data_IF_357594573642
#
_entry.id   IF_357594573642
#
_cell.length_a   1.000
_cell.length_b   1.000
_cell.length_c   1.000
_cell.angle_alpha   90.00
_cell.angle_beta   90.00
_cell.angle_gamma   90.00
#
_symmetry.space_group_name_H-M   'P 1'
#
loop_
_entity.id
_entity.type
_entity.pdbx_description
1 polymer ?
#
# COMPACT_ATOMS: atom_id res chain seq x y z
N UNK A 1 16.56 -12.15 6.67
CA UNK A 1 16.28 -12.70 7.74
C UNK A 1 17.27 -11.99 9.55
N UNK A 2 18.38 -11.46 9.27
CA UNK A 2 18.17 -10.67 10.29
C UNK A 2 17.72 -9.20 10.51
N UNK A 3 17.21 -8.90 9.00
CA UNK A 3 16.35 -7.54 8.87
C UNK A 3 15.59 -7.51 9.81
N UNK A 4 14.27 -8.71 8.99
CA UNK A 4 12.76 -9.47 9.74
C UNK A 4 13.08 -9.70 10.93
N UNK A 5 13.66 -10.37 11.68
CA UNK A 5 14.37 -10.60 12.91
C UNK A 5 14.56 -9.56 14.27
N UNK A 6 15.02 -8.09 13.42
CA UNK A 6 15.08 -6.99 13.87
C UNK A 6 14.13 -6.19 13.73
N UNK A 7 13.09 -5.90 13.02
CA UNK A 7 11.85 -5.62 12.90
C UNK A 7 10.92 -6.50 13.87
N UNK A 8 11.05 -7.31 14.09
CA UNK A 8 9.76 -8.39 14.98
C UNK A 8 9.95 -7.41 16.21
N UNK A 9 11.92 -7.68 16.47
CA UNK A 9 11.65 -7.34 17.72
C UNK A 9 11.66 -5.82 18.31
N UNK A 10 11.83 -5.10 17.50
CA UNK A 10 11.96 -3.88 17.41
C UNK A 10 9.63 -3.64 17.53
N UNK A 11 9.09 -4.48 16.92
CA UNK A 11 7.66 -4.23 17.19
C UNK A 11 7.20 -4.43 18.10
N UNK A 12 7.81 -5.85 18.63
CA UNK A 12 7.65 -6.16 20.31
C UNK A 12 7.88 -5.16 21.18
N UNK A 13 9.27 -4.66 21.26
CA UNK A 13 9.06 -3.51 22.13
C UNK A 13 8.66 -2.56 22.07
N UNK A 14 8.13 -2.00 21.06
CA UNK A 14 6.95 -0.92 20.38
C UNK A 14 5.47 -0.95 21.00
N UNK A 15 4.88 -2.16 21.32
CA UNK A 15 3.49 -2.88 21.84
C UNK A 15 3.90 -2.42 22.70
N UNK A 16 5.05 -2.52 24.08
CA UNK A 16 5.46 -2.88 25.19
C UNK A 16 5.59 -1.56 25.63
N UNK A 17 6.03 -0.51 24.59
CA UNK A 17 6.35 0.51 25.09
C UNK A 17 5.23 1.74 25.23
N UNK A 18 4.13 1.14 24.10
CA UNK A 18 2.68 1.97 24.21
C UNK A 18 2.08 1.68 25.19
N UNK A 19 2.25 0.44 25.69
CA UNK A 19 1.75 0.25 27.54
C UNK A 19 1.91 1.26 28.27
N UNK A 20 3.01 1.65 27.96
CA UNK A 20 3.56 2.31 29.41
C UNK A 20 3.06 3.67 28.92
N UNK A 21 2.09 3.92 30.52
CA UNK A 21 1.44 5.70 30.61
C UNK A 21 2.63 6.52 30.81
N UNK A 22 3.85 6.42 31.15
CA UNK A 22 4.66 7.45 31.44
C UNK A 22 5.63 7.91 30.73
N UNK A 23 6.10 7.10 29.78
CA UNK A 23 5.98 7.45 28.19
C UNK A 23 5.43 8.45 27.19
N UNK A 24 6.33 9.58 26.78
CA UNK A 24 6.02 10.09 25.64
C UNK A 24 6.20 9.40 23.88
N UNK A 25 5.24 9.73 23.38
CA UNK A 25 5.29 9.14 22.06
C UNK A 25 6.80 9.06 21.37
N UNK A 26 7.00 8.12 20.63
CA UNK A 26 8.25 7.43 19.76
C UNK A 26 8.12 8.36 18.67
N UNK A 27 9.22 8.28 17.65
CA UNK A 27 9.15 8.35 16.18
C UNK A 27 8.67 7.43 15.61
N UNK A 28 8.25 6.95 14.66
CA UNK A 28 8.22 5.90 13.74
C UNK A 28 9.55 5.38 13.56
N UNK A 29 9.53 3.69 13.08
CA UNK A 29 10.69 3.29 12.41
C UNK A 29 10.35 3.56 10.66
N UNK A 30 11.09 3.77 10.09
CA UNK A 30 10.28 4.07 8.33
C UNK A 30 11.50 3.31 8.06
N UNK A 31 11.16 2.31 7.40
CA UNK A 31 11.96 1.10 6.36
C UNK A 31 11.98 0.89 5.10
N UNK A 32 12.63 1.34 4.12
CA UNK A 32 12.55 1.38 2.96
C UNK A 32 13.27 0.45 2.46
N UNK A 33 12.00 -0.24 1.41
CA UNK A 33 12.75 -1.44 0.52
C UNK A 33 12.94 -1.08 -1.14
N UNK A 34 14.19 -0.49 -1.12
CA UNK A 34 14.38 0.27 -2.76
C UNK A 34 14.22 -1.21 -3.66
N UNK A 35 13.18 -2.19 -3.65
CA UNK A 35 13.05 -2.69 -5.17
C UNK A 35 11.26 -3.72 -4.78
N UNK A 36 10.70 -3.17 -5.43
CA UNK A 36 9.42 -3.35 -6.08
C UNK A 36 9.55 -5.54 -6.16
N UNK A 37 8.55 -6.19 -5.53
CA UNK A 37 8.41 -7.10 -5.50
C UNK A 37 8.59 -7.81 -6.93
N UNK A 38 8.42 -7.41 -7.85
CA UNK A 38 8.39 -7.85 -9.29
C UNK A 38 9.76 -7.89 -9.99
N UNK A 39 10.64 -7.05 -9.37
CA UNK A 39 12.13 -6.10 -10.26
C UNK A 39 13.21 -6.68 -8.84
N UNK A 40 12.82 -7.63 -8.17
CA UNK A 40 13.96 -8.55 -7.17
C UNK A 40 15.18 -9.07 -7.82
N UNK A 41 14.74 -9.37 -8.60
CA UNK A 41 16.28 -10.26 -9.61
C UNK A 41 17.29 -8.93 -9.82
N UNK A 42 16.93 -7.23 -10.28
CA UNK A 42 17.65 -6.83 -10.33
C UNK A 42 18.61 -6.60 -8.95
N UNK A 43 18.22 -7.18 -7.84
CA UNK A 43 19.26 -6.70 -7.19
C UNK A 43 20.16 -8.36 -6.61
N UNK A 44 20.42 -8.95 -7.60
CA UNK A 44 20.74 -10.31 -7.13
C UNK A 44 20.14 -11.03 -6.51
N UNK A 45 20.08 -12.45 -6.54
CA UNK A 45 19.14 -13.70 -6.53
C UNK A 45 19.33 -14.05 -5.55
N UNK A 46 20.54 -13.84 -4.42
CA UNK A 46 20.94 -14.53 -3.16
C UNK A 46 20.30 -13.62 -2.33
N UNK A 47 20.16 -11.80 -2.50
CA UNK A 47 20.19 -11.41 -1.81
C UNK A 47 18.75 -10.73 -1.38
N UNK A 48 17.77 -11.15 -1.73
CA UNK A 48 16.38 -10.83 -1.78
C UNK A 48 15.52 -11.88 -0.22
N UNK A 49 15.13 -11.12 -0.02
CA UNK A 49 13.55 -11.91 0.82
C UNK A 49 12.34 -11.48 0.65
N UNK A 50 11.58 -11.93 -0.25
CA UNK A 50 10.12 -11.23 -1.23
C UNK A 50 9.20 -11.75 -0.30
N UNK A 51 9.54 -12.97 0.92
CA UNK A 51 8.77 -12.96 1.93
C UNK A 51 8.75 -11.98 2.94
N UNK A 52 9.20 -10.90 3.77
CA UNK A 52 9.39 -10.00 4.34
C UNK A 52 8.14 -9.20 4.86
N UNK A 53 7.56 -8.89 3.26
CA UNK A 53 5.96 -8.04 3.40
C UNK A 53 4.79 -9.15 3.71
N UNK A 54 4.94 -9.81 3.82
CA UNK A 54 3.98 -11.29 3.74
C UNK A 54 4.43 -11.47 5.72
N UNK A 55 5.60 -11.64 5.60
CA UNK A 55 5.60 -12.11 7.32
C UNK A 55 5.56 -11.05 8.18
N UNK A 56 5.41 -9.39 7.46
CA UNK A 56 4.45 -8.37 8.51
C UNK A 56 3.17 -8.22 8.27
N UNK A 57 2.28 -8.52 7.11
CA UNK A 57 1.36 -8.64 6.95
C UNK A 57 0.49 -10.01 8.09
N UNK A 58 1.24 -10.73 7.89
CA UNK A 58 1.01 -12.16 9.21
C UNK A 58 0.71 -11.88 10.19
N UNK A 59 1.80 -10.86 10.58
CA UNK A 59 1.90 -10.47 12.21
C UNK A 59 0.76 -10.09 12.70
N UNK A 60 -0.65 -9.84 12.20
CA UNK A 60 -1.62 -9.54 11.85
C UNK A 60 -1.74 -7.50 12.91
N UNK A 61 -0.81 -6.95 12.93
CA UNK A 61 -0.59 -5.77 13.66
C UNK A 61 -0.78 -4.22 12.92
N UNK A 62 -2.07 -4.09 12.83
CA UNK A 62 -2.31 -2.63 11.66
C UNK A 62 -2.17 -1.43 12.53
N UNK A 63 -2.14 -1.67 13.72
CA UNK A 63 -1.90 -0.92 14.93
C UNK A 63 -0.58 -0.25 15.18
N UNK A 64 0.42 -1.24 14.34
CA UNK A 64 2.06 -0.70 14.64
C UNK A 64 2.44 -1.04 13.34
N UNK A 65 2.04 -1.36 12.39
CA UNK A 65 2.95 -1.62 10.84
C UNK A 65 1.36 -0.85 9.60
N UNK A 66 2.48 0.00 9.14
CA UNK A 66 1.84 0.05 8.04
C UNK A 66 3.01 -0.37 6.69
N UNK A 67 2.30 -1.18 5.57
CA UNK A 67 2.70 -1.21 4.63
C UNK A 67 2.52 -0.81 3.54
N UNK A 68 3.48 0.13 2.66
CA UNK A 68 2.97 1.33 1.54
C UNK A 68 3.93 0.19 0.36
N UNK A 69 2.66 0.14 -0.35
CA UNK A 69 3.00 0.31 -2.14
C UNK A 69 2.78 1.24 -2.71
N UNK A 70 3.91 2.48 -3.03
CA UNK A 70 3.37 3.25 -3.63
C UNK A 70 3.12 3.11 -5.37
N UNK A 71 2.41 3.67 -6.30
CA UNK A 71 2.36 3.65 -7.42
C UNK A 71 2.93 4.52 -8.11
N UNK A 72 3.64 5.24 -7.85
CA UNK A 72 4.18 6.28 -8.54
C UNK A 72 4.91 7.22 -7.40
N UNK A 73 5.67 8.21 -8.41
CA UNK A 73 6.66 8.94 -7.49
C UNK A 73 6.08 10.05 -6.47
N UNK A 74 4.88 10.33 -6.84
CA UNK A 74 3.93 11.70 -6.00
C UNK A 74 3.32 10.61 -5.37
N UNK A 75 2.85 9.69 -4.96
CA UNK A 75 2.24 8.57 -4.15
C UNK A 75 3.62 8.27 -3.29
N UNK A 76 4.44 8.31 -4.06
CA UNK A 76 5.85 8.07 -2.71
C UNK A 76 6.26 8.63 -1.81
N UNK A 77 6.44 10.32 -2.72
CA UNK A 77 6.67 11.69 -1.72
C UNK A 77 5.48 11.74 -0.65
N UNK A 78 3.75 11.88 -1.23
CA UNK A 78 2.92 11.74 0.08
C UNK A 78 3.00 10.79 1.26
N UNK A 79 3.28 9.23 0.70
CA UNK A 79 3.49 8.28 1.82
C UNK A 79 4.50 8.61 2.67
N UNK A 80 5.91 9.09 1.96
CA UNK A 80 7.29 9.36 2.40
C UNK A 80 6.89 10.81 3.75
N UNK A 81 5.96 11.82 3.12
CA UNK A 81 5.67 12.97 4.65
C UNK A 81 4.80 12.34 5.03
N UNK A 82 3.65 11.33 5.25
CA UNK A 82 3.10 10.84 6.05
C UNK A 82 4.00 9.95 7.29
N UNK A 83 4.94 9.47 6.52
CA UNK A 83 5.50 8.39 7.55
C UNK A 83 6.40 9.01 8.63
N UNK A 84 7.14 10.25 7.82
CA UNK A 84 8.18 11.19 8.90
C UNK A 84 7.17 11.42 9.91
N UNK A 85 5.61 12.10 9.71
CA UNK A 85 5.28 12.64 10.86
C UNK A 85 4.63 11.52 11.93
N UNK A 86 4.38 10.28 11.05
CA UNK A 86 3.77 9.34 11.84
C UNK A 86 4.87 9.17 13.35
N UNK A 87 3.73 8.61 14.43
CA UNK A 87 4.34 8.10 15.58
C UNK A 87 3.92 6.85 16.18
N UNK A 88 4.90 6.18 16.65
CA UNK A 88 4.81 4.94 17.50
C UNK A 88 4.40 3.81 16.59
N UNK A 89 4.55 4.18 14.99
CA UNK A 89 4.30 2.62 14.49
C UNK A 89 5.73 1.88 13.86
N UNK A 90 5.53 1.03 12.59
CA UNK A 90 6.71 1.26 11.62
C UNK A 90 6.15 1.24 10.41
N UNK A 91 6.26 1.85 9.77
CA UNK A 91 6.56 2.17 7.88
C UNK A 91 7.10 1.53 7.37
N UNK A 92 6.22 0.80 6.61
CA UNK A 92 7.45 -0.03 5.19
C UNK A 92 7.50 0.21 4.27
N UNK A 93 7.89 1.04 2.82
CA UNK A 93 8.05 1.42 1.86
C UNK A 93 8.54 1.04 0.76
N UNK A 94 7.83 0.50 0.09
CA UNK A 94 8.67 -0.12 -1.56
C UNK A 94 8.48 0.85 -2.29
N UNK A 95 9.89 0.70 -3.06
CA UNK A 95 10.17 1.65 -3.67
C UNK A 95 10.59 1.21 -5.16
N UNK A 96 10.40 1.34 -6.50
CA UNK A 96 11.04 1.06 -7.26
C UNK A 96 12.78 1.71 -7.60
N UNK A 97 13.73 0.97 -7.82
CA UNK A 97 14.46 1.83 -8.60
C UNK A 97 14.73 1.73 -9.79
N UNK A 98 13.80 2.08 -10.99
CA UNK A 98 13.85 2.21 -12.00
C UNK A 98 12.62 3.26 -12.18
N UNK A 99 13.12 4.61 -12.97
CA UNK A 99 11.85 5.49 -13.72
C UNK A 99 10.83 4.73 -13.80
N UNK A 100 9.71 5.20 -13.66
CA UNK A 100 8.13 4.95 -13.62
C UNK A 100 7.12 6.03 -14.48
N UNK A 101 6.19 5.75 -14.70
CA UNK A 101 5.22 6.54 -15.13
C UNK A 101 4.77 7.04 -13.86
N UNK A 102 4.31 8.50 -14.36
CA UNK A 102 3.61 9.25 -13.57
C UNK A 102 2.12 9.65 -13.52
N UNK A 103 1.40 8.64 -12.59
CA UNK A 103 -0.26 8.59 -12.64
C UNK A 103 -0.90 9.96 -11.94
N UNK A 104 -0.72 9.99 -10.98
CA UNK A 104 -1.24 11.29 -10.24
C UNK A 104 -0.53 12.48 -9.72
N UNK A 105 -1.49 13.32 -9.31
CA UNK A 105 -0.88 14.86 -9.14
C UNK A 105 -0.67 14.77 -7.67
N UNK A 106 0.22 15.36 -7.12
CA UNK A 106 0.41 15.55 -6.00
C UNK A 106 -0.48 15.47 -4.54
N UNK A 107 -1.93 16.20 -5.35
CA UNK A 107 -3.07 16.34 -4.71
C UNK A 107 -4.27 14.91 -4.37
N UNK A 108 -3.86 14.54 -5.76
CA UNK A 108 -4.59 13.08 -5.53
C UNK A 108 -3.81 11.79 -4.81
N UNK A 109 -2.84 11.95 -5.41
CA UNK A 109 -1.21 11.11 -4.38
C UNK A 109 -2.15 11.30 -3.20
N UNK A 110 -1.75 12.62 -2.63
CA UNK A 110 -2.09 12.60 -0.87
C UNK A 110 -3.37 12.38 -0.78
N UNK A 111 -4.41 12.71 -1.42
CA UNK A 111 -5.85 12.45 -0.74
C UNK A 111 -5.73 10.25 -1.13
N UNK A 112 -4.86 9.93 -1.67
CA UNK A 112 -5.22 8.49 -1.65
C UNK A 112 -4.12 7.74 0.06
N UNK A 113 -3.22 8.29 0.13
CA UNK A 113 -2.66 7.74 0.74
C UNK A 113 -3.19 8.39 2.11
N UNK A 114 -3.75 9.49 2.11
CA UNK A 114 -4.43 9.72 4.00
C UNK A 114 -5.47 8.36 3.93
N UNK A 115 -6.44 7.84 2.55
CA UNK A 115 -7.42 7.10 2.70
C UNK A 115 -6.45 5.34 2.93
N UNK A 116 -5.58 5.43 2.08
CA UNK A 116 -4.60 4.04 2.17
C UNK A 116 -5.12 3.47 0.67
N UNK A 117 -6.20 3.60 -0.40
CA UNK A 117 -6.23 3.22 -1.25
C UNK A 117 -8.21 3.60 -1.72
N UNK A 118 -8.26 3.83 -2.88
CA UNK A 118 -9.07 4.65 -3.54
C UNK A 118 -9.60 4.57 -5.08
N UNK A 119 -10.70 4.71 -4.84
CA UNK A 119 -11.52 4.69 -6.82
C UNK A 119 -10.43 5.34 -7.70
N UNK A 120 -10.10 4.91 -8.65
CA UNK A 120 -9.40 5.61 -9.85
C UNK A 120 -10.45 6.55 -10.93
N UNK A 121 -10.94 7.35 -10.59
CA UNK A 121 -11.96 7.77 -11.77
C UNK A 121 -11.80 8.01 -13.25
N UNK A 122 -10.59 8.39 -13.59
CA UNK A 122 -9.69 8.97 -14.67
C UNK A 122 -9.39 7.12 -15.38
N UNK A 123 -9.34 6.09 -14.76
CA UNK A 123 -9.39 4.82 -14.85
C UNK A 123 -10.11 3.69 -15.02
N UNK A 124 -11.31 4.37 -14.35
CA UNK A 124 -12.74 3.49 -14.54
C UNK A 124 -13.88 3.82 -15.33
N UNK A 125 -15.03 2.81 -16.23
CA UNK A 125 -15.74 3.49 -17.17
C UNK A 125 -17.23 3.21 -16.43
N UNK A 126 -17.30 2.89 -15.37
CA UNK A 126 -18.49 2.33 -14.58
C UNK A 126 -19.10 3.66 -14.02
N UNK A 127 -18.77 5.00 -13.79
CA UNK A 127 -19.01 6.63 -13.89
C UNK A 127 -19.98 6.08 -12.16
N UNK A 128 -19.33 4.96 -10.97
CA UNK A 128 -20.19 4.82 -9.97
C UNK A 128 -21.49 4.19 -10.06
N UNK A 129 -21.41 3.64 -11.45
CA UNK A 129 -22.88 2.10 -11.35
C UNK A 129 -21.66 1.18 -10.53
N UNK A 130 -22.95 -0.13 -10.55
CA UNK A 130 -22.38 -0.91 -10.12
C UNK A 130 -21.46 -1.68 -11.47
N UNK A 131 -20.40 -1.74 -10.87
CA UNK A 131 -19.38 -2.43 -12.28
C UNK A 131 -19.47 -4.03 -12.68
N UNK A 132 -19.08 -4.29 -13.31
CA UNK A 132 -18.85 -5.72 -14.31
C UNK A 132 -17.68 -6.09 -14.00
N UNK A 133 -16.72 -5.68 -13.70
CA UNK A 133 -15.00 -6.05 -13.34
C UNK A 133 -14.85 -5.22 -12.41
N UNK A 134 -14.04 -5.20 -11.23
CA UNK A 134 -13.33 -4.46 -10.92
C UNK A 134 -11.51 -5.11 -10.73
N UNK A 135 -10.85 -4.27 -10.81
CA UNK A 135 -9.43 -4.37 -11.13
C UNK A 135 -8.94 -3.75 -9.26
N UNK A 136 -8.21 -4.66 -8.84
CA UNK A 136 -7.00 -3.56 -7.89
C UNK A 136 -5.23 -3.67 -7.83
N UNK A 137 -4.81 -2.82 -8.23
CA UNK A 137 -3.59 -2.94 -8.03
C UNK A 137 -2.63 -2.57 -7.09
N UNK A 138 -1.41 -2.62 -6.72
CA UNK A 138 -0.46 -2.14 -5.95
C UNK A 138 0.59 -2.11 -5.88
N UNK A 139 1.64 -0.98 -5.31
CA UNK A 139 3.10 -0.71 -6.47
C UNK A 139 3.15 -0.40 -7.84
N UNK A 140 3.80 -0.39 -8.13
CA UNK A 140 4.09 0.05 -9.98
C UNK A 140 3.90 -0.86 -10.77
N UNK A 141 4.54 -1.49 -10.57
CA UNK A 141 4.48 -3.00 -11.40
C UNK A 141 3.01 -3.11 -11.83
N UNK A 142 2.41 -3.77 -11.06
CA UNK A 142 0.89 -4.02 -11.00
C UNK A 142 0.03 -2.92 -11.68
N UNK A 143 0.72 -1.79 -10.82
CA UNK A 143 -0.38 -0.72 -11.52
C UNK A 143 -0.20 -0.47 -13.22
N UNK A 144 1.23 -0.51 -13.28
CA UNK A 144 1.57 -0.18 -14.99
C UNK A 144 0.20 -1.47 -16.03
N UNK A 145 0.47 -2.74 -15.54
CA UNK A 145 -0.18 -4.01 -16.19
C UNK A 145 -1.49 -3.98 -15.85
N UNK A 146 -2.38 -3.16 -15.25
CA UNK A 146 -3.59 -3.34 -14.88
C UNK A 146 -4.26 -1.80 -15.64
N UNK A 147 -3.45 -0.98 -15.41
CA UNK A 147 -3.66 -0.18 -16.74
C UNK A 147 -3.73 0.11 -17.99
N UNK A 148 -2.67 -0.66 -18.49
CA UNK A 148 -2.64 -1.43 -19.66
C UNK A 148 -3.68 -2.41 -20.17
N UNK A 149 -4.33 -3.21 -19.29
CA UNK A 149 -5.34 -4.53 -19.58
C UNK A 149 -6.57 -3.68 -19.42
N UNK A 150 -6.85 -2.45 -18.94
CA UNK A 150 -8.18 -1.62 -18.77
C UNK A 150 -7.96 -0.81 -20.13
N UNK A 151 -7.27 -0.35 -20.49
CA UNK A 151 -7.32 0.35 -22.07
C UNK A 151 -7.83 -0.71 -22.91
N UNK A 152 -6.80 -2.06 -23.23
CA UNK A 152 -7.53 -2.73 -24.19
C UNK A 152 -8.64 -3.51 -23.37
N UNK A 153 -9.17 -3.63 -22.76
CA UNK A 153 -10.60 -4.17 -22.37
C UNK A 153 -12.04 -2.73 -23.25
N UNK A 154 -11.32 -1.65 -22.91
CA UNK A 154 -12.32 -0.68 -22.56
C UNK A 154 -12.22 -0.54 -24.57
N UNK A 155 -10.96 -0.55 -25.44
CA UNK A 155 -11.32 -1.12 -26.90
C UNK A 155 -11.83 -2.11 -27.24
N UNK A 156 -11.87 -3.12 -26.63
CA UNK A 156 -12.33 -4.69 -27.12
C UNK A 156 -14.06 -4.57 -26.74
N UNK A 157 -14.27 -4.03 -25.71
CA UNK A 157 -15.52 -4.28 -24.66
C UNK A 157 -15.77 -2.80 -24.60
N UNK A 158 -16.44 -1.67 -25.15
CA UNK A 158 -16.84 -0.22 -24.86
C UNK A 158 -17.81 0.11 -23.62
N UNK A 159 -18.87 -1.28 -23.88
CA UNK A 159 -19.91 -1.33 -22.61
C UNK A 159 -19.32 -2.08 -21.54
N UNK A 160 -18.46 -2.47 -21.33
CA UNK A 160 -18.17 -2.62 -20.13
C UNK A 160 -17.62 -2.05 -19.52
N UNK A 161 -18.06 -2.15 -17.69
CA UNK A 161 -18.03 -1.32 -16.88
C UNK A 161 -16.91 -1.71 -15.68
N UNK A 162 -15.90 -1.25 -15.87
CA UNK A 162 -14.89 -1.22 -15.31
C UNK A 162 -14.46 -0.37 -14.06
N UNK A 163 -13.94 -0.74 -13.26
CA UNK A 163 -13.97 -0.27 -11.83
C UNK A 163 -12.22 -0.43 -11.50
N UNK A 164 -11.44 0.64 -11.30
CA UNK A 164 -10.43 0.25 -10.82
C UNK A 164 -10.05 1.04 -9.40
N UNK A 165 -9.35 -0.21 -8.31
CA UNK A 165 -9.03 0.82 -7.44
C UNK A 165 -7.20 0.56 -7.34
N UNK A 166 -6.66 1.79 -6.21
CA UNK A 166 -5.09 1.79 -6.23
C UNK A 166 -5.36 1.29 -4.66
N UNK A 167 -4.29 0.56 -4.04
CA UNK A 167 -4.06 0.03 -2.79
C UNK A 167 -2.98 0.80 -2.29
N UNK A 168 -2.73 1.57 -1.51
CA UNK A 168 -1.31 2.24 -1.48
C UNK A 168 -0.92 1.52 -0.49
N UNK A 169 -1.83 1.65 0.81
CA UNK A 169 -1.60 0.63 2.48
C UNK A 169 -2.30 -0.82 2.35
N UNK A 170 -1.51 -1.75 2.24
CA UNK A 170 -2.20 -2.48 1.91
C UNK A 170 -2.90 -3.52 3.51
N UNK A 171 -2.31 -3.04 4.66
CA UNK A 171 -3.14 -3.13 5.50
C UNK A 171 -4.30 -2.81 5.80
N UNK A 172 -4.75 -1.60 5.66
CA UNK A 172 -6.23 -1.15 5.31
C UNK A 172 -7.06 -2.27 4.74
N UNK A 173 -6.86 -3.60 3.73
CA UNK A 173 -7.44 -4.32 3.51
C UNK A 173 -7.55 -5.37 4.60
N UNK A 174 -7.28 -5.30 5.67
CA UNK A 174 -7.61 -6.35 7.00
C UNK A 174 -8.65 -6.26 7.43
N UNK A 175 -9.02 -7.32 8.04
CA UNK A 175 -10.54 -7.42 8.91
C UNK A 175 -10.46 -6.17 9.96
N UNK A 176 -11.91 -5.49 9.47
CA UNK A 176 -12.14 -4.57 10.98
C UNK A 176 -12.36 -4.73 12.39
N UNK A 177 -12.51 -6.18 11.93
CA UNK A 177 -12.64 -6.58 13.94
C UNK A 177 -11.50 -6.96 14.17
N UNK A 178 -10.17 -6.85 13.56
CA UNK A 178 -8.89 -6.58 14.32
C UNK A 178 -7.84 -5.51 13.87
N UNK A 179 -8.52 -4.57 13.00
CA UNK A 179 -7.91 -3.41 12.27
C UNK A 179 -9.03 -2.26 12.82
N UNK A 180 -8.95 -1.58 13.81
CA UNK A 180 -9.89 -0.06 13.95
C UNK A 180 -9.17 0.96 12.60
N UNK A 181 -7.82 0.65 11.88
CA UNK A 181 -8.27 1.26 10.50
C UNK A 181 -8.09 1.30 8.81
N UNK A 182 -8.58 -0.26 9.45
CA UNK A 182 -8.83 -1.15 8.06
C UNK A 182 -10.29 -0.03 7.46
N UNK A 183 -10.38 -0.38 6.24
CA UNK A 183 -12.01 0.16 5.86
C UNK A 183 -12.88 -0.60 6.33
N UNK A 184 -14.15 -0.41 6.28
CA UNK A 184 -15.50 -0.64 6.69
C UNK A 184 -15.76 -1.80 5.63
N UNK A 185 -16.63 -2.73 6.09
CA UNK A 185 -17.15 -3.41 5.59
C UNK A 185 -17.86 -3.39 4.42
N UNK A 186 -19.01 -2.21 5.33
CA UNK A 186 -19.78 -1.12 3.67
C UNK A 186 -18.98 -0.27 2.67
N UNK A 187 -17.49 0.24 3.15
CA UNK A 187 -16.63 1.14 2.60
C UNK A 187 -15.84 -0.11 1.37
N UNK A 188 -15.55 -1.61 2.16
CA UNK A 188 -15.07 -2.47 1.51
C UNK A 188 -16.66 -3.41 0.02
N UNK A 189 -17.24 -3.03 0.27
CA UNK A 189 -18.61 -3.93 -0.78
C UNK A 189 -18.92 -2.58 -1.65
N UNK A 190 -18.27 -1.85 -1.26
CA UNK A 190 -18.73 -0.42 -2.05
C UNK A 190 -17.66 -0.22 -3.06
N UNK A 191 -16.81 -0.54 -2.80
CA UNK A 191 -15.39 -0.62 -3.11
C UNK A 191 -15.29 -1.70 -4.27
N UNK A 192 -15.37 -2.39 -3.59
CA UNK A 192 -14.72 -4.14 -4.70
C UNK A 192 -16.46 -4.82 -4.86
#
# INVERSE_FOLDING_TARGET
RVVDSMLTQHMKWLRKAKEQYWRHDYPSLNFVATSTVFQQDHNGYTHQDPGILTHLYEKNRPDLIHEYLPSDTNTLLAVGDKAFKDRECINVLVTSKQPRPQWFSIEEAQKLVDKGLGYIDWASTDKGAKPDVVFASTETEPTIETLAAIDILHDKFPDLKIRYINVVDVMKLMSPKDNKNAISDEEFDRLF
#
